data_IF_696955116007
#
_entry.id   IF_696955116007
#
_cell.length_a   1.000
_cell.length_b   1.000
_cell.length_c   1.000
_cell.angle_alpha   90.00
_cell.angle_beta   90.00
_cell.angle_gamma   90.00
#
_symmetry.space_group_name_H-M   'P 1'
#
loop_
_entity.id
_entity.type
_entity.pdbx_description
1 polymer ?
#
# COMPACT_ATOMS: atom_id res chain seq x y z
N UNK A 1 -34.48 34.52 -0.32
CA UNK A 1 -35.92 34.78 -0.36
C UNK A 1 -36.58 33.37 -1.79
N UNK A 2 -37.99 32.97 -1.64
CA UNK A 2 -38.03 31.84 -2.67
C UNK A 2 -38.61 33.06 -3.83
N UNK A 3 -37.84 32.63 -4.71
CA UNK A 3 -38.20 33.63 -6.05
C UNK A 3 -38.15 32.65 -7.28
N UNK A 4 -39.14 32.78 -8.12
CA UNK A 4 -39.12 32.18 -9.21
C UNK A 4 -40.07 30.74 -9.62
N UNK A 5 -41.26 30.96 -8.97
CA UNK A 5 -42.10 29.67 -8.90
C UNK A 5 -43.13 29.59 -10.20
N UNK A 6 -42.49 30.07 -11.58
CA UNK A 6 -43.33 29.75 -12.91
C UNK A 6 -43.23 29.20 -13.68
N UNK A 7 -42.03 29.19 -14.05
CA UNK A 7 -41.58 28.91 -15.58
C UNK A 7 -39.78 28.26 -15.90
N UNK A 8 -39.70 27.05 -15.08
CA UNK A 8 -38.84 26.51 -15.19
C UNK A 8 -37.84 25.83 -13.93
N UNK A 9 -37.00 25.14 -13.58
CA UNK A 9 -36.39 24.63 -12.56
C UNK A 9 -35.84 26.18 -11.77
N UNK A 10 -35.80 26.44 -10.79
CA UNK A 10 -35.72 27.89 -9.82
C UNK A 10 -34.01 28.02 -9.69
N UNK A 11 -34.49 29.12 -10.35
CA UNK A 11 -32.54 29.70 -10.02
C UNK A 11 -32.01 29.84 -8.18
N UNK A 12 -30.97 29.21 -7.78
CA UNK A 12 -31.08 29.50 -6.29
C UNK A 12 -29.85 30.77 -6.44
N UNK A 13 -29.52 31.19 -6.77
CA UNK A 13 -29.13 32.37 -6.53
C UNK A 13 -28.91 33.46 -7.93
N UNK A 14 -29.98 34.53 -7.78
CA UNK A 14 -30.18 35.79 -8.48
C UNK A 14 -29.09 36.51 -7.91
N UNK A 15 -27.99 36.58 -7.75
CA UNK A 15 -26.67 37.74 -7.69
C UNK A 15 -25.70 36.87 -8.84
N UNK A 16 -25.62 35.65 -8.91
CA UNK A 16 -24.66 35.30 -10.08
C UNK A 16 -25.08 34.52 -10.83
N UNK A 17 -24.85 35.04 -12.01
CA UNK A 17 -25.14 34.56 -13.41
C UNK A 17 -24.22 33.12 -13.40
N UNK A 18 -23.29 32.75 -13.04
CA UNK A 18 -22.88 31.40 -13.40
C UNK A 18 -23.52 30.38 -12.38
N UNK A 19 -24.48 30.33 -11.96
CA UNK A 19 -25.07 30.00 -10.70
C UNK A 19 -26.88 29.63 -11.23
N UNK A 20 -26.74 28.67 -12.33
CA UNK A 20 -28.43 28.92 -12.90
C UNK A 20 -28.63 27.27 -13.05
N UNK A 21 -29.81 26.90 -13.41
CA UNK A 21 -30.66 25.67 -13.79
C UNK A 21 -29.77 25.50 -14.99
N UNK A 22 -28.90 24.19 -14.83
CA UNK A 22 -28.01 23.74 -15.66
C UNK A 22 -27.24 24.05 -16.33
N UNK A 23 -26.19 24.86 -15.43
CA UNK A 23 -24.77 25.41 -15.47
C UNK A 23 -24.00 23.83 -15.18
N UNK A 24 -22.78 24.15 -15.76
CA UNK A 24 -21.88 23.14 -14.99
C UNK A 24 -21.40 23.17 -13.67
N UNK A 25 -21.57 21.85 -12.89
CA UNK A 25 -21.09 21.77 -11.57
C UNK A 25 -19.73 22.13 -11.64
N UNK A 26 -19.40 22.58 -10.45
CA UNK A 26 -17.87 22.73 -9.84
C UNK A 26 -18.10 21.76 -8.97
N UNK A 27 -17.08 21.07 -8.57
CA UNK A 27 -17.30 19.65 -7.83
C UNK A 27 -16.48 20.13 -6.54
N UNK A 28 -16.14 21.11 -6.27
CA UNK A 28 -15.17 21.60 -5.56
C UNK A 28 -15.54 23.09 -4.62
N UNK A 29 -16.71 23.73 -4.70
CA UNK A 29 -17.13 24.98 -4.53
C UNK A 29 -18.14 25.09 -3.20
N UNK A 30 -18.45 24.12 -2.77
CA UNK A 30 -19.47 24.43 -1.83
C UNK A 30 -21.06 24.78 -2.19
N UNK A 31 -20.92 24.80 -3.31
CA UNK A 31 -22.41 25.43 -3.88
C UNK A 31 -22.79 24.40 -5.17
N UNK A 32 -24.37 25.05 -5.23
CA UNK A 32 -25.62 24.26 -6.10
C UNK A 32 -24.74 25.12 -7.67
N UNK A 33 -24.05 24.51 -8.40
CA UNK A 33 -23.93 25.68 -9.43
C UNK A 33 -25.22 25.59 -10.29
N UNK A 34 -25.80 24.34 -10.99
CA UNK A 34 -26.80 24.11 -11.21
C UNK A 34 -28.07 24.15 -11.11
N UNK A 35 -28.24 23.94 -9.85
CA UNK A 35 -29.45 24.48 -8.87
C UNK A 35 -30.40 23.12 -8.92
N UNK A 36 -29.91 21.93 -9.22
CA UNK A 36 -30.49 20.88 -9.06
C UNK A 36 -30.36 20.45 -7.58
N UNK A 37 -30.51 20.69 -6.80
CA UNK A 37 -30.33 20.69 -4.80
C UNK A 37 -29.69 19.42 -4.44
N UNK A 38 -28.42 19.23 -5.41
CA UNK A 38 -27.23 18.53 -5.01
C UNK A 38 -26.04 19.66 -5.21
N UNK A 39 -24.73 19.36 -4.34
CA UNK A 39 -23.78 19.92 -3.92
C UNK A 39 -22.53 19.14 -4.18
N UNK A 40 -21.54 19.43 -5.00
CA UNK A 40 -20.12 19.20 -5.14
C UNK A 40 -20.36 17.34 -5.60
N UNK A 41 -19.73 16.47 -4.77
CA UNK A 41 -19.68 15.12 -4.72
C UNK A 41 -20.99 14.42 -3.98
N UNK A 42 -22.22 15.26 -3.80
CA UNK A 42 -23.40 14.79 -3.39
C UNK A 42 -24.26 14.99 -5.10
N UNK A 43 -23.47 15.91 -6.10
CA UNK A 43 -23.97 16.14 -7.32
C UNK A 43 -23.62 15.00 -8.19
N UNK A 44 -24.76 14.18 -9.12
CA UNK A 44 -24.49 13.10 -9.80
C UNK A 44 -23.94 13.19 -11.34
N UNK A 45 -23.75 14.79 -11.87
CA UNK A 45 -22.40 15.17 -12.69
C UNK A 45 -21.31 15.13 -12.21
N UNK A 46 -20.47 15.51 -10.82
CA UNK A 46 -19.48 15.22 -10.17
C UNK A 46 -19.00 13.76 -10.06
N UNK A 47 -19.78 12.88 -10.34
CA UNK A 47 -19.36 11.16 -10.03
C UNK A 47 -18.39 10.82 -10.46
N UNK A 48 -17.59 11.63 -11.68
CA UNK A 48 -16.12 11.39 -12.17
C UNK A 48 -15.32 12.45 -12.20
N UNK A 49 -15.48 13.65 -10.90
CA UNK A 49 -14.96 14.67 -10.82
C UNK A 49 -13.34 13.95 -10.23
N UNK A 50 -12.37 14.38 -10.28
CA UNK A 50 -10.91 13.26 -9.22
C UNK A 50 -11.43 13.84 -7.98
N UNK A 51 -12.07 15.00 -7.78
CA UNK A 51 -12.60 15.73 -5.96
C UNK A 51 -13.51 15.06 -5.45
N UNK A 52 -14.25 14.14 -6.08
CA UNK A 52 -15.52 13.57 -6.04
C UNK A 52 -15.44 11.78 -6.34
N UNK A 53 -14.86 11.52 -7.00
CA UNK A 53 -13.86 10.34 -6.21
C UNK A 53 -13.63 10.43 -4.80
N UNK A 54 -14.11 9.16 -4.01
CA UNK A 54 -14.26 8.93 -2.74
C UNK A 54 -12.60 9.17 -1.91
N UNK A 55 -11.46 10.21 -2.55
CA UNK A 55 -9.97 10.18 -2.66
C UNK A 55 -10.17 11.84 -2.01
N UNK A 56 -10.52 12.16 -1.07
CA UNK A 56 -9.68 13.32 -0.24
C UNK A 56 -7.91 12.93 -0.37
N UNK A 57 -7.85 13.61 -2.19
CA UNK A 57 -6.14 12.84 -2.39
C UNK A 57 -5.93 11.92 -2.83
N UNK A 58 -4.70 11.73 -2.98
CA UNK A 58 -3.91 9.79 -3.15
C UNK A 58 -3.35 9.22 -1.51
N UNK A 59 -4.22 8.48 -1.29
CA UNK A 59 -4.08 7.89 0.05
C UNK A 59 -2.61 7.47 0.31
N UNK A 60 -2.02 7.88 0.81
CA UNK A 60 -0.52 7.65 1.53
C UNK A 60 -0.24 6.43 2.52
N UNK A 61 0.43 5.56 1.71
CA UNK A 61 -0.10 3.93 2.09
C UNK A 61 0.72 3.63 3.34
N UNK A 62 1.21 4.37 4.28
CA UNK A 62 2.03 4.08 5.26
C UNK A 62 1.95 5.34 6.78
N UNK A 63 1.07 6.39 6.75
CA UNK A 63 0.71 6.75 7.27
C UNK A 63 0.00 7.01 8.75
N UNK A 64 -0.86 5.98 8.76
CA UNK A 64 -1.69 5.88 9.54
C UNK A 64 -3.35 6.38 9.94
N UNK A 65 -3.75 7.07 8.55
CA UNK A 65 -4.36 7.95 8.40
C UNK A 65 -5.35 7.99 7.08
N UNK A 66 -6.34 7.61 6.76
CA UNK A 66 -7.65 7.52 5.74
C UNK A 66 -7.21 9.03 5.10
N UNK A 67 -6.23 9.48 4.61
CA UNK A 67 -6.24 10.29 3.52
C UNK A 67 -7.33 10.53 2.62
N UNK A 68 -7.50 9.60 1.81
CA UNK A 68 -8.69 9.28 1.18
C UNK A 68 -9.94 9.68 1.25
N UNK A 69 -10.15 9.08 2.60
CA UNK A 69 -11.52 9.57 2.94
C UNK A 69 -12.62 8.42 2.96
N UNK A 70 -11.98 6.99 2.67
CA UNK A 70 -13.01 6.12 2.21
C UNK A 70 -13.39 5.13 3.35
N UNK A 71 -12.89 5.62 4.59
CA UNK A 71 -12.35 4.67 5.34
C UNK A 71 -11.45 3.23 5.33
N UNK A 72 -10.71 3.13 4.54
CA UNK A 72 -9.82 2.61 5.06
C UNK A 72 -8.27 2.94 4.99
N UNK A 73 -7.60 2.60 6.30
CA UNK A 73 -6.20 3.76 6.34
C UNK A 73 -5.34 2.63 5.79
N UNK A 74 -4.20 3.18 4.97
CA UNK A 74 -3.30 2.55 4.50
C UNK A 74 -3.01 1.51 3.30
N UNK A 75 -2.62 0.20 3.20
CA UNK A 75 -2.26 -0.83 3.50
C UNK A 75 -4.09 -1.83 3.30
N UNK A 76 -5.18 -1.26 4.54
CA UNK A 76 -6.36 -1.83 4.73
C UNK A 76 -6.96 -0.91 2.90
N UNK A 77 -7.15 -0.47 2.72
CA UNK A 77 -7.14 0.45 1.43
C UNK A 77 -6.57 -0.35 0.03
N UNK A 78 -6.93 -1.61 -0.11
CA UNK A 78 -6.26 -2.04 -1.21
C UNK A 78 -7.07 -2.11 -2.59
N UNK A 79 -7.54 -0.94 -2.76
CA UNK A 79 -8.28 -0.15 -3.91
C UNK A 79 -7.29 0.80 -4.41
N UNK A 80 -6.79 1.47 -3.49
CA UNK A 80 -5.88 2.83 -3.64
C UNK A 80 -4.32 2.99 -3.42
N UNK A 81 -4.01 1.93 -2.44
CA UNK A 81 -2.72 1.77 -2.47
C UNK A 81 -2.55 0.44 -2.75
N UNK A 82 -2.79 -0.47 -4.60
CA UNK A 82 -3.01 -1.48 -4.70
C UNK A 82 -1.34 -1.19 -5.50
N UNK A 83 -0.21 -1.92 -5.22
CA UNK A 83 0.60 -2.10 -5.60
C UNK A 83 1.91 -0.85 -5.12
N UNK A 84 1.21 -0.22 -4.12
CA UNK A 84 2.25 0.54 -3.56
C UNK A 84 3.30 -0.06 -2.64
N UNK A 85 4.58 0.01 -3.07
CA UNK A 85 5.66 -0.66 -1.76
C UNK A 85 5.52 -0.80 -0.94
N UNK A 86 4.82 0.14 0.14
CA UNK A 86 4.39 0.06 1.59
C UNK A 86 3.46 -1.24 1.93
N UNK A 87 2.48 -1.40 0.64
CA UNK A 87 1.62 -2.40 0.83
C UNK A 87 1.75 -4.00 0.03
N UNK A 88 2.79 -4.22 -0.58
CA UNK A 88 3.26 -4.87 -1.66
C UNK A 88 3.97 -6.68 -0.68
N UNK A 89 4.68 -6.14 0.73
CA UNK A 89 5.01 -6.92 1.32
C UNK A 89 5.70 -6.84 2.81
N UNK A 90 4.31 -6.39 3.40
CA UNK A 90 4.95 -5.22 4.59
C UNK A 90 5.55 -4.04 3.77
N UNK A 91 5.95 -3.05 4.84
CA UNK A 91 5.70 -1.58 5.00
C UNK A 91 7.14 -1.75 4.85
N UNK A 92 7.89 -1.57 3.89
CA UNK A 92 9.09 -0.39 3.41
C UNK A 92 10.34 -0.63 3.81
N UNK A 93 10.87 -1.72 3.19
CA UNK A 93 12.96 -1.79 2.76
C UNK A 93 12.54 -3.19 2.54
N UNK A 94 13.33 -3.83 1.50
CA UNK A 94 13.98 -5.16 1.28
C UNK A 94 14.64 -5.52 2.73
N UNK A 95 13.99 -6.83 2.75
CA UNK A 95 14.46 -7.71 3.96
C UNK A 95 16.09 -7.83 4.04
N UNK A 96 16.88 -7.52 5.54
CA UNK A 96 17.51 -7.88 5.76
C UNK A 96 17.68 -8.98 6.20
N UNK A 97 18.14 -10.19 4.85
CA UNK A 97 17.91 -11.64 5.64
C UNK A 97 18.83 -12.16 6.59
N UNK A 98 19.57 -11.47 7.55
CA UNK A 98 20.51 -12.00 8.12
C UNK A 98 20.75 -11.46 10.01
N UNK A 99 19.84 -10.24 9.87
CA UNK A 99 20.06 -9.07 10.94
C UNK A 99 18.72 -9.30 12.20
N UNK A 100 18.05 -10.19 12.57
CA UNK A 100 17.08 -10.62 13.29
C UNK A 100 16.01 -9.97 13.89
N UNK A 101 15.75 -9.48 12.38
CA UNK A 101 14.85 -7.82 12.28
C UNK A 101 13.65 -8.27 11.19
N UNK A 102 12.53 -8.12 11.51
CA UNK A 102 11.90 -8.05 10.35
C UNK A 102 11.45 -6.48 9.84
N UNK A 103 12.71 -6.39 8.81
CA UNK A 103 13.32 -4.74 8.49
C UNK A 103 12.04 -4.68 6.88
N UNK A 104 10.87 -6.03 6.19
CA UNK A 104 10.00 -5.49 5.61
C UNK A 104 8.61 -5.29 6.56
N UNK A 105 8.38 -5.33 7.44
CA UNK A 105 7.55 -5.21 8.06
C UNK A 105 6.34 -6.68 7.72
N UNK A 106 6.81 -7.33 7.11
CA UNK A 106 5.52 -8.65 7.10
C UNK A 106 5.41 -9.68 8.04
N UNK A 107 5.75 -9.41 9.15
CA UNK A 107 5.50 -10.57 10.20
C UNK A 107 6.40 -11.48 10.22
N UNK A 108 7.36 -11.80 9.29
CA UNK A 108 8.70 -12.91 9.04
C UNK A 108 9.84 -12.17 9.13
N UNK A 109 10.39 -12.93 9.72
CA UNK A 109 12.29 -12.66 10.03
C UNK A 109 13.01 -13.29 9.33
N UNK A 110 13.70 -12.73 8.92
CA UNK A 110 14.90 -13.23 8.31
C UNK A 110 14.93 -14.50 6.85
N UNK A 111 15.16 -15.49 7.36
CA UNK A 111 14.71 -16.30 6.42
C UNK A 111 13.67 -17.31 6.67
N UNK A 112 12.98 -17.27 7.71
CA UNK A 112 11.29 -17.42 7.89
C UNK A 112 10.81 -16.45 6.69
N UNK A 113 11.11 -15.57 6.52
CA UNK A 113 10.90 -14.36 5.41
C UNK A 113 10.49 -15.19 3.90
N UNK A 114 9.58 -15.06 2.97
CA UNK A 114 9.41 -15.42 1.69
C UNK A 114 10.52 -14.32 0.45
N UNK A 115 10.74 -13.36 0.84
CA UNK A 115 11.41 -12.25 0.08
C UNK A 115 13.02 -12.54 0.19
N UNK A 116 13.16 -13.70 1.66
CA UNK A 116 14.69 -13.95 1.36
C UNK A 116 15.25 -15.40 0.91
N UNK A 117 14.16 -16.21 0.13
CA UNK A 117 14.15 -17.30 -0.92
C UNK A 117 15.27 -17.35 -1.85
N UNK A 118 15.86 -15.76 -1.76
CA UNK A 118 17.07 -16.21 -2.86
C UNK A 118 18.28 -15.66 -2.48
N UNK A 119 18.02 -15.04 -1.32
CA UNK A 119 19.19 -14.84 -0.39
C UNK A 119 20.27 -15.57 -0.14
N UNK A 120 21.56 -15.15 0.20
CA UNK A 120 22.78 -16.16 0.35
C UNK A 120 22.75 -16.81 1.62
N UNK A 121 22.31 -15.54 2.37
CA UNK A 121 21.75 -16.07 3.48
C UNK A 121 21.27 -17.10 4.07
N UNK A 122 20.19 -17.15 3.04
CA UNK A 122 19.15 -18.28 3.25
C UNK A 122 19.35 -19.27 2.45
N UNK A 123 19.82 -19.20 1.24
CA UNK A 123 19.60 -20.40 0.06
C UNK A 123 20.71 -21.40 0.21
N UNK A 124 21.69 -20.88 1.14
CA UNK A 124 23.42 -22.04 1.02
C UNK A 124 23.37 -22.65 2.05
N UNK A 125 22.58 -22.55 3.15
CA UNK A 125 23.18 -22.52 4.62
C UNK A 125 23.92 -21.60 5.30
N UNK A 126 23.48 -20.69 6.04
CA UNK A 126 23.70 -19.25 5.78
C UNK A 126 24.82 -19.28 6.89
N UNK A 127 26.07 -20.07 6.65
CA UNK A 127 27.37 -20.23 7.35
C UNK A 127 28.85 -19.82 6.64
N UNK A 128 29.34 -19.98 6.84
CA UNK A 128 31.21 -19.93 6.16
C UNK A 128 30.85 -21.78 5.71
N UNK A 129 31.20 -21.74 4.20
CA UNK A 129 32.19 -23.03 3.71
C UNK A 129 32.37 -23.68 5.09
N UNK A 130 31.21 -25.25 5.31
CA UNK A 130 31.84 -26.17 6.68
C UNK A 130 32.69 -26.62 6.75
N UNK A 131 33.09 -26.29 8.10
CA UNK A 131 34.88 -26.71 8.38
C UNK A 131 35.11 -28.04 8.86
N UNK A 132 35.33 -28.76 7.73
CA UNK A 132 35.00 -30.44 7.95
C UNK A 132 35.30 -31.49 9.41
N UNK A 133 36.42 -30.75 10.43
CA UNK A 133 36.84 -31.21 11.38
C UNK A 133 37.16 -30.52 12.21
N UNK A 134 35.86 -29.30 13.22
CA UNK A 134 36.33 -28.50 13.90
C UNK A 134 35.04 -28.62 15.16
N UNK A 135 33.52 -29.63 14.56
CA UNK A 135 32.99 -30.24 15.29
C UNK A 135 31.81 -29.00 15.56
N UNK A 136 31.61 -28.09 14.58
CA UNK A 136 30.89 -26.77 14.37
C UNK A 136 29.96 -27.38 13.21
N UNK A 137 28.57 -26.92 13.08
CA UNK A 137 27.96 -26.69 11.90
C UNK A 137 28.29 -25.35 11.32
N UNK A 138 29.07 -25.07 10.88
CA UNK A 138 29.74 -23.67 10.46
C UNK A 138 29.09 -22.92 9.47
N UNK A 139 27.90 -24.10 8.27
CA UNK A 139 27.39 -23.32 7.50
C UNK A 139 25.75 -23.49 7.70
N UNK A 140 25.70 -24.07 9.29
CA UNK A 140 24.17 -24.01 9.40
C UNK A 140 22.67 -25.19 8.75
N UNK A 141 23.84 -25.74 8.02
CA UNK A 141 22.31 -26.72 7.58
C UNK A 141 21.99 -27.97 8.50
N UNK A 142 22.50 -28.06 9.50
CA UNK A 142 21.69 -29.20 10.50
C UNK A 142 22.92 -30.45 10.36
N UNK A 143 24.01 -30.28 10.11
CA UNK A 143 24.42 -31.42 9.98
C UNK A 143 26.15 -30.73 10.67
N UNK A 144 26.88 -31.83 11.17
CA UNK A 144 28.37 -31.52 11.48
C UNK A 144 29.53 -32.30 10.46
N UNK A 145 30.97 -31.74 10.45
CA UNK A 145 31.91 -32.42 9.94
C UNK A 145 30.79 -33.46 8.57
N UNK A 146 31.87 -34.58 8.61
CA UNK A 146 31.91 -35.79 8.32
C UNK A 146 30.63 -36.74 8.14
N UNK A 147 29.50 -35.95 9.11
CA UNK A 147 28.21 -35.96 9.44
C UNK A 147 27.46 -35.41 8.13
N UNK A 148 27.78 -34.30 7.75
CA UNK A 148 27.58 -33.24 6.07
C UNK A 148 28.54 -34.09 4.83
N UNK A 149 27.47 -34.63 4.64
CA UNK A 149 28.11 -35.62 3.02
C UNK A 149 27.93 -34.83 2.41
N UNK A 150 26.72 -34.16 2.14
CA UNK A 150 26.87 -32.79 1.07
C UNK A 150 27.99 -31.88 0.99
N UNK A 151 28.44 -31.57 2.24
CA UNK A 151 29.22 -29.98 1.80
C UNK A 151 30.88 -30.68 2.07
N UNK A 152 31.26 -31.95 2.92
CA UNK A 152 32.44 -32.67 3.36
C UNK A 152 32.60 -33.58 2.47
N UNK A 153 31.34 -33.98 1.92
CA UNK A 153 31.98 -35.52 1.36
C UNK A 153 32.98 -35.69 0.93
N UNK A 154 34.06 -34.70 0.27
CA UNK A 154 35.26 -34.83 -0.28
C UNK A 154 36.39 -34.55 0.19
N UNK A 155 36.10 -33.94 1.39
CA UNK A 155 37.00 -33.56 2.09
C UNK A 155 38.02 -34.18 2.94
N UNK A 156 39.53 -34.35 2.76
CA UNK A 156 40.45 -35.47 3.78
C UNK A 156 40.29 -35.86 5.00
N UNK A 157 39.67 -34.76 5.81
CA UNK A 157 39.49 -34.80 7.00
C UNK A 157 37.86 -35.68 7.27
N UNK A 158 37.51 -36.46 6.28
CA UNK A 158 36.52 -37.47 5.93
C UNK A 158 36.68 -38.83 4.64
#
# INVERSE_FOLDING_TARGET
ATEGGSCGSVDCDDNNASINPGAAEICDNTTDDDCDGQMDCDDSECSNAPVCDSSGGPEICDDGIDNDGDNKVDCADKKDCNGDPACTGGGGDPEVCDDGIDNDGDGKIDCDDRDCRRDSACTGGGGSPEVCDDGIDNDLDGKTDCADKKDCGRDPAC
#
